data_IF_047179779025
#
_entry.id   IF_047179779025
#
_cell.length_a   1.000
_cell.length_b   1.000
_cell.length_c   1.000
_cell.angle_alpha   90.00
_cell.angle_beta   90.00
_cell.angle_gamma   90.00
#
_symmetry.space_group_name_H-M   'P 1'
#
loop_
_entity.id
_entity.type
_entity.pdbx_description
1 polymer ?
#
# COMPACT_ATOMS: atom_id res chain seq x y z
N UNK A 1 -24.55 -18.44 -12.05
CA UNK A 1 -25.01 -17.26 -11.35
C UNK A 1 -25.81 -17.20 -10.36
N UNK A 2 -26.92 -17.59 -10.88
CA UNK A 2 -27.91 -17.97 -9.51
C UNK A 2 -27.63 -19.68 -8.52
N UNK A 3 -26.54 -20.45 -8.90
CA UNK A 3 -26.31 -21.11 -8.48
C UNK A 3 -24.95 -20.72 -7.56
N UNK A 4 -24.13 -19.92 -8.18
CA UNK A 4 -22.71 -19.33 -7.31
C UNK A 4 -23.57 -18.49 -5.92
N UNK A 5 -24.55 -17.66 -5.85
CA UNK A 5 -24.91 -17.20 -5.25
C UNK A 5 -25.85 -18.38 -4.17
N UNK A 6 -26.53 -19.16 -4.73
CA UNK A 6 -26.59 -20.17 -4.04
C UNK A 6 -25.76 -20.81 -3.17
N UNK A 7 -25.14 -21.16 -3.41
CA UNK A 7 -23.80 -21.98 -2.85
C UNK A 7 -23.54 -21.18 -1.94
N UNK A 8 -22.43 -19.53 -1.96
CA UNK A 8 -22.24 -18.70 -1.06
C UNK A 8 -23.51 -18.53 0.28
N UNK A 9 -24.57 -18.81 0.37
CA UNK A 9 -25.24 -19.22 1.18
C UNK A 9 -25.43 -19.99 2.44
N UNK A 10 -24.60 -21.28 1.76
CA UNK A 10 -23.91 -22.34 2.91
C UNK A 10 -23.54 -22.21 4.24
N UNK A 11 -23.86 -22.94 5.15
CA UNK A 11 -23.53 -23.04 6.24
C UNK A 11 -21.60 -23.28 5.98
N UNK A 12 -21.32 -24.37 5.37
CA UNK A 12 -20.01 -24.76 4.84
C UNK A 12 -19.29 -23.39 4.60
N UNK A 13 -18.00 -23.15 5.53
CA UNK A 13 -17.39 -22.36 5.07
C UNK A 13 -16.42 -22.86 4.33
N UNK A 14 -15.43 -23.82 3.65
CA UNK A 14 -15.11 -24.34 2.73
C UNK A 14 -15.83 -24.39 1.42
N UNK A 15 -17.09 -24.35 1.60
CA UNK A 15 -18.30 -24.16 0.09
C UNK A 15 -18.10 -22.95 0.14
N UNK A 16 -18.65 -22.14 0.92
CA UNK A 16 -19.19 -20.80 0.96
C UNK A 16 -17.56 -19.93 0.07
N UNK A 17 -16.22 -20.00 1.24
CA UNK A 17 -15.21 -19.09 0.03
C UNK A 17 -15.11 -19.81 -0.89
N UNK A 18 -15.18 -20.71 -1.43
CA UNK A 18 -14.75 -21.22 -2.36
C UNK A 18 -15.61 -20.50 -3.66
N UNK A 19 -17.34 -20.39 -3.32
CA UNK A 19 -18.18 -19.82 -4.10
C UNK A 19 -18.11 -18.30 -4.27
N UNK A 20 -17.58 -17.67 -3.07
CA UNK A 20 -17.38 -16.46 -2.97
C UNK A 20 -16.52 -15.90 -4.36
N UNK A 21 -14.66 -16.76 -4.25
CA UNK A 21 -13.95 -16.66 -5.25
C UNK A 21 -14.54 -16.81 -6.50
N UNK A 22 -15.33 -17.86 -6.64
CA UNK A 22 -15.73 -18.47 -8.14
C UNK A 22 -16.79 -17.04 -8.49
N UNK A 23 -17.53 -16.14 -7.83
CA UNK A 23 -18.33 -15.39 -8.27
C UNK A 23 -17.35 -13.46 -8.01
N UNK A 24 -16.31 -13.77 -7.33
CA UNK A 24 -15.26 -12.62 -7.54
C UNK A 24 -14.66 -12.41 -9.29
N UNK A 25 -14.21 -13.68 -9.20
CA UNK A 25 -13.50 -14.30 -11.10
C UNK A 25 -14.72 -13.86 -12.15
N UNK A 26 -16.41 -14.36 -11.66
CA UNK A 26 -16.78 -13.80 -12.57
C UNK A 26 -17.13 -12.47 -12.97
N UNK A 27 -17.22 -11.63 -11.46
CA UNK A 27 -17.62 -10.37 -11.88
C UNK A 27 -16.45 -9.97 -12.17
N UNK A 28 -15.06 -9.83 -12.06
CA UNK A 28 -14.16 -9.24 -12.26
C UNK A 28 -13.92 -9.29 -13.61
N UNK A 29 -14.57 -10.36 -14.93
CA UNK A 29 -14.19 -10.93 -16.14
C UNK A 29 -15.42 -10.43 -16.89
N UNK A 30 -16.52 -10.27 -16.03
CA UNK A 30 -17.98 -10.20 -16.85
C UNK A 30 -19.00 -9.86 -15.95
N UNK A 31 -18.63 -8.65 -15.26
CA UNK A 31 -19.53 -8.07 -14.33
C UNK A 31 -20.21 -7.11 -15.74
N UNK A 32 -19.46 -6.30 -16.33
CA UNK A 32 -20.32 -5.21 -17.37
C UNK A 32 -21.67 -6.10 -18.16
N UNK A 33 -21.33 -7.33 -18.47
CA UNK A 33 -22.66 -8.85 -19.33
C UNK A 33 -23.81 -8.90 -18.13
N UNK A 34 -23.66 -8.67 -16.63
CA UNK A 34 -24.17 -9.15 -15.80
C UNK A 34 -25.53 -7.93 -15.39
N UNK A 35 -27.04 -8.34 -15.43
CA UNK A 35 -28.50 -8.01 -15.21
C UNK A 35 -28.15 -7.18 -13.93
N UNK A 36 -29.30 -5.93 -14.00
CA UNK A 36 -28.92 -5.45 -12.94
C UNK A 36 -29.58 -6.02 -11.49
N UNK A 37 -30.43 -6.83 -12.13
CA UNK A 37 -31.04 -7.80 -11.05
C UNK A 37 -29.68 -8.87 -10.62
N UNK A 38 -28.88 -9.41 -10.95
CA UNK A 38 -27.65 -9.96 -10.45
C UNK A 38 -26.81 -9.59 -9.78
N UNK A 39 -26.69 -8.15 -9.96
CA UNK A 39 -25.75 -6.76 -10.02
C UNK A 39 -25.84 -6.73 -7.81
N UNK A 40 -27.33 -6.46 -7.88
CA UNK A 40 -27.98 -6.57 -6.68
C UNK A 40 -28.33 -7.34 -6.33
N UNK A 41 -28.34 -8.53 -6.46
CA UNK A 41 -28.46 -9.98 -5.40
C UNK A 41 -27.08 -10.36 -5.01
N UNK A 42 -25.91 -10.01 -5.99
CA UNK A 42 -24.62 -9.97 -5.43
C UNK A 42 -24.04 -8.73 -4.32
N UNK A 43 -24.52 -7.16 -4.83
CA UNK A 43 -24.44 -6.80 -3.81
C UNK A 43 -24.92 -6.88 -2.31
N UNK A 44 -25.98 -7.27 -1.93
CA UNK A 44 -26.76 -7.45 -0.84
C UNK A 44 -26.16 -8.60 0.06
N UNK A 45 -25.19 -9.77 -0.80
CA UNK A 45 -24.36 -10.93 -0.58
C UNK A 45 -23.01 -10.44 -0.20
N UNK A 46 -22.69 -8.95 -0.73
CA UNK A 46 -21.29 -8.66 -0.17
C UNK A 46 -21.49 -7.91 0.51
N UNK A 47 -22.78 -7.07 0.74
CA UNK A 47 -23.25 -6.49 2.35
C UNK A 47 -23.87 -7.38 3.60
N UNK A 48 -23.98 -8.56 3.24
CA UNK A 48 -24.53 -9.46 4.30
C UNK A 48 -22.82 -9.81 5.55
N UNK A 49 -23.70 -9.10 6.51
CA UNK A 49 -22.12 -9.23 7.77
C UNK A 49 -21.94 -10.60 7.92
N UNK A 50 -20.53 -10.71 7.08
CA UNK A 50 -20.22 -11.70 7.10
C UNK A 50 -18.91 -12.15 8.96
N UNK A 51 -19.47 -12.71 9.48
CA UNK A 51 -19.16 -12.28 11.11
C UNK A 51 -17.38 -12.56 10.82
N UNK A 52 -16.65 -11.83 11.48
CA UNK A 52 -15.62 -11.38 11.06
C UNK A 52 -14.50 -12.31 11.67
N UNK A 53 -14.76 -13.43 12.27
CA UNK A 53 -14.11 -14.52 13.17
C UNK A 53 -13.59 -15.42 11.61
N UNK A 54 -13.79 -15.38 10.26
CA UNK A 54 -13.00 -15.55 9.35
C UNK A 54 -12.79 -15.15 8.35
N UNK A 55 -11.20 -14.43 8.52
CA UNK A 55 -10.98 -14.04 7.96
C UNK A 55 -10.47 -13.91 6.68
N UNK A 56 -10.71 -15.18 5.89
CA UNK A 56 -10.22 -15.69 4.20
C UNK A 56 -11.67 -14.87 3.77
N UNK A 57 -12.43 -15.43 4.62
CA UNK A 57 -14.24 -15.08 3.87
C UNK A 57 -14.31 -13.53 3.76
N UNK A 58 -13.57 -12.93 4.76
CA UNK A 58 -13.68 -11.75 4.74
C UNK A 58 -12.98 -10.69 4.02
N UNK A 59 -11.66 -11.40 3.17
CA UNK A 59 -11.14 -10.88 2.28
C UNK A 59 -11.62 -11.33 0.90
N UNK A 60 -12.38 -12.44 0.83
CA UNK A 60 -12.78 -12.68 -0.47
C UNK A 60 -14.28 -11.83 -0.96
N UNK A 61 -14.53 -11.28 0.14
CA UNK A 61 -16.01 -10.60 0.39
C UNK A 61 -15.56 -9.36 0.35
N UNK A 62 -14.84 -8.87 0.85
CA UNK A 62 -14.17 -7.20 0.35
C UNK A 62 -13.93 -7.27 -0.96
N UNK A 63 -13.16 -8.73 -1.59
CA UNK A 63 -12.67 -8.74 -3.06
C UNK A 63 -13.96 -8.33 -4.08
N UNK A 64 -14.88 -9.28 -3.95
CA UNK A 64 -16.51 -9.30 -4.85
C UNK A 64 -16.63 -7.68 -4.14
N UNK A 65 -16.73 -7.03 -3.57
CA UNK A 65 -17.04 -5.73 -3.49
C UNK A 65 -16.27 -4.89 -4.00
N UNK A 66 -15.22 -4.90 -4.13
CA UNK A 66 -14.39 -4.02 -4.66
C UNK A 66 -14.92 -4.02 -6.47
N UNK A 67 -14.50 -5.02 -7.07
CA UNK A 67 -14.70 -5.61 -8.36
C UNK A 67 -16.61 -5.27 -8.98
N UNK A 68 -17.18 -5.37 -8.07
CA UNK A 68 -18.74 -5.20 -8.24
C UNK A 68 -19.35 -3.43 -8.31
N UNK A 69 -18.99 -3.11 -7.47
CA UNK A 69 -18.69 -1.32 -7.78
C UNK A 69 -18.09 -0.75 -9.05
N UNK A 70 -16.96 -1.72 -10.10
CA UNK A 70 -17.34 -1.00 -11.02
C UNK A 70 -18.14 -1.11 -12.45
N UNK A 71 -19.50 -1.71 -11.56
CA UNK A 71 -20.33 -2.51 -12.43
C UNK A 71 -21.62 -1.39 -12.16
N UNK A 72 -21.60 -1.01 -11.17
CA UNK A 72 -22.77 -0.41 -10.35
C UNK A 72 -22.39 1.03 -10.48
N UNK A 73 -24.12 2.02 -10.58
CA UNK A 73 -24.71 3.06 -10.58
C UNK A 73 -23.91 3.90 -9.70
N UNK A 74 -23.06 4.90 -10.01
CA UNK A 74 -22.65 5.77 -8.54
C UNK A 74 -23.87 6.19 -7.27
N UNK A 75 -24.66 6.33 -7.64
CA UNK A 75 -25.96 6.41 -6.80
C UNK A 75 -25.93 5.14 -5.66
N UNK A 76 -25.58 4.11 -6.30
CA UNK A 76 -25.84 2.56 -5.57
C UNK A 76 -24.40 2.49 -4.71
N UNK A 77 -23.61 3.53 -4.99
CA UNK A 77 -22.08 3.12 -3.93
C UNK A 77 -22.21 4.39 -2.93
N UNK A 78 -22.31 5.48 -2.81
CA UNK A 78 -22.76 6.23 -1.85
C UNK A 78 -22.70 5.55 -0.39
N UNK A 79 -23.40 4.64 -0.26
CA UNK A 79 -23.88 4.59 1.32
C UNK A 79 -22.63 3.56 1.85
N UNK A 80 -22.31 2.78 1.09
CA UNK A 80 -21.09 2.17 0.97
C UNK A 80 -19.55 2.99 1.31
N UNK A 81 -19.40 3.95 0.56
CA UNK A 81 -17.99 4.63 0.22
C UNK A 81 -18.05 5.50 2.06
N UNK A 82 -19.43 5.66 3.07
CA UNK A 82 -19.29 6.44 3.97
C UNK A 82 -18.81 5.70 4.96
N UNK A 83 -18.80 4.49 5.10
CA UNK A 83 -17.69 3.85 6.54
C UNK A 83 -17.46 2.44 5.44
N UNK A 84 -16.80 2.35 4.79
CA UNK A 84 -16.10 1.21 4.37
C UNK A 84 -15.27 0.20 5.52
N UNK A 85 -15.60 -0.78 6.19
CA UNK A 85 -14.45 -1.82 6.45
C UNK A 85 -13.17 -1.88 6.13
N UNK A 86 -12.06 -1.81 6.86
CA UNK A 86 -10.67 -1.91 6.06
C UNK A 86 -10.43 -3.00 5.27
N UNK A 87 -10.81 -3.69 4.95
CA UNK A 87 -10.50 -5.00 3.96
C UNK A 87 -11.54 -4.07 2.56
N UNK A 88 -12.87 -3.59 2.83
CA UNK A 88 -13.74 -2.84 1.79
C UNK A 88 -13.30 -1.81 1.89
N UNK A 89 -12.20 -0.99 1.69
CA UNK A 89 -11.45 0.55 1.34
C UNK A 89 -9.98 -0.01 0.52
N UNK A 90 -9.78 -0.94 1.27
CA UNK A 90 -8.59 -1.63 0.68
C UNK A 90 -9.16 -2.57 -0.64
N UNK A 91 -9.74 -3.10 -0.73
CA UNK A 91 -10.36 -4.03 -2.13
C UNK A 91 -11.31 -3.02 -3.36
N UNK A 92 -11.42 -1.66 -2.81
CA UNK A 92 -12.03 -0.77 -3.20
C UNK A 92 -10.98 0.01 -4.09
N UNK A 93 -10.24 0.52 -3.31
CA UNK A 93 -8.82 0.99 -4.02
C UNK A 93 -7.82 0.05 -4.75
N UNK A 94 -8.12 -1.07 -4.76
CA UNK A 94 -7.53 -2.41 -6.16
C UNK A 94 -8.43 -2.51 -7.38
N UNK A 95 -9.64 -2.80 -6.77
CA UNK A 95 -10.62 -2.98 -8.39
C UNK A 95 -11.20 -1.71 -8.96
N UNK A 96 -11.69 -0.66 -8.08
CA UNK A 96 -12.24 0.02 -8.85
C UNK A 96 -11.89 1.66 -8.44
N UNK A 97 -10.53 1.98 -7.98
CA UNK A 97 -10.11 3.34 -7.37
C UNK A 97 -10.80 5.08 -7.94
N UNK A 98 -11.55 4.86 -9.12
CA UNK A 98 -12.19 5.64 -9.47
C UNK A 98 -13.65 6.69 -8.85
N UNK A 99 -14.14 4.80 -8.16
CA UNK A 99 -15.49 5.18 -7.42
C UNK A 99 -15.30 6.02 -6.31
N UNK A 100 -13.83 6.07 -5.35
CA UNK A 100 -13.61 6.61 -4.09
C UNK A 100 -12.65 7.72 -4.37
N UNK A 101 -11.98 7.90 -5.19
CA UNK A 101 -11.00 9.01 -5.42
C UNK A 101 -11.21 10.14 -5.89
N UNK A 102 -12.40 9.92 -7.23
CA UNK A 102 -12.88 11.31 -7.79
C UNK A 102 -13.68 11.76 -7.39
N UNK A 103 -14.79 11.02 -6.41
CA UNK A 103 -16.16 12.13 -6.15
C UNK A 103 -16.09 12.00 -4.40
N UNK A 104 -14.98 11.02 -3.65
CA UNK A 104 -14.62 11.40 -2.09
C UNK A 104 -13.39 11.32 -1.83
N UNK A 105 -12.61 12.10 -2.67
CA UNK A 105 -10.93 12.21 -2.25
C UNK A 105 -10.58 12.64 -0.68
N UNK A 106 -11.44 13.57 -0.52
CA UNK A 106 -11.10 14.48 0.84
C UNK A 106 -11.69 13.12 1.60
N UNK A 107 -12.28 12.80 1.77
CA UNK A 107 -13.23 11.67 2.87
C UNK A 107 -12.16 10.21 2.68
N UNK A 108 -11.77 10.08 1.64
CA UNK A 108 -10.79 8.58 1.22
C UNK A 108 -9.85 9.10 2.39
N UNK A 109 -8.95 9.70 1.48
CA UNK A 109 -7.38 10.53 2.69
C UNK A 109 -7.69 10.37 4.21
N UNK A 110 -8.71 11.11 4.98
CA UNK A 110 -9.16 11.60 5.80
C UNK A 110 -9.00 10.22 6.70
N UNK A 111 -10.44 9.11 5.79
CA UNK A 111 -10.52 7.84 6.52
C UNK A 111 -9.25 6.45 6.78
N UNK A 112 -8.09 6.77 5.26
CA UNK A 112 -7.00 6.25 5.50
C UNK A 112 -5.93 6.85 6.62
N UNK A 113 -6.05 8.14 6.64
CA UNK A 113 -5.13 8.80 7.74
C UNK A 113 -5.87 7.95 9.17
N UNK A 114 -6.85 8.34 10.01
CA UNK A 114 -7.71 8.12 10.65
C UNK A 114 -6.96 6.06 11.22
N UNK A 115 -7.08 5.39 10.00
CA UNK A 115 -6.75 3.91 10.29
C UNK A 115 -5.61 3.75 10.20
N UNK A 116 -4.46 4.17 9.48
CA UNK A 116 -3.25 4.47 9.83
C UNK A 116 -2.83 4.59 11.49
N UNK A 117 -3.46 5.59 11.84
CA UNK A 117 -3.58 6.11 13.44
C UNK A 117 -3.90 4.99 14.28
N UNK A 118 -4.79 4.16 13.93
CA UNK A 118 -5.45 2.97 14.74
C UNK A 118 -4.17 2.36 15.65
N UNK A 119 -4.51 1.31 16.90
CA UNK A 119 -3.07 0.64 17.81
C UNK A 119 -3.52 -0.73 17.24
N UNK A 120 -4.73 -1.25 16.43
CA UNK A 120 -5.16 -2.39 15.99
C UNK A 120 -4.30 -2.97 15.10
N UNK A 121 -3.07 -3.36 14.66
CA UNK A 121 -2.31 -3.52 13.94
C UNK A 121 -2.89 -4.31 12.34
N UNK A 122 -4.11 -5.06 12.20
CA UNK A 122 -4.77 -5.40 11.38
C UNK A 122 -5.33 -4.07 10.94
N UNK A 123 -6.05 -3.35 11.03
CA UNK A 123 -6.64 -1.47 10.50
C UNK A 123 -5.68 -0.86 10.40
N UNK A 124 -4.17 -0.72 10.69
CA UNK A 124 -3.41 0.17 10.95
C UNK A 124 -2.51 -0.31 9.53
N UNK A 125 -2.34 -1.91 9.48
CA UNK A 125 -0.94 -2.20 8.00
C UNK A 125 -2.53 -2.02 6.80
N UNK A 126 -3.35 -2.59 6.73
CA UNK A 126 -5.03 -2.24 5.68
C UNK A 126 -4.87 -0.97 5.52
N UNK A 127 -4.81 0.12 6.03
CA UNK A 127 -4.98 1.38 5.54
C UNK A 127 -3.74 1.88 5.16
N UNK A 128 -2.31 1.44 5.80
CA UNK A 128 -0.83 1.51 4.95
C UNK A 128 -0.85 1.51 3.45
N UNK A 129 -1.39 -0.10 3.63
CA UNK A 129 -1.65 -0.49 2.09
C UNK A 129 -3.08 0.26 1.35
N UNK A 130 -3.41 0.87 1.92
CA UNK A 130 -4.66 1.79 1.02
C UNK A 130 -3.87 2.92 0.85
N UNK A 131 -3.23 3.98 1.79
CA UNK A 131 -2.57 4.89 1.47
C UNK A 131 -1.65 4.70 0.20
N UNK A 132 -1.07 3.31 0.25
CA UNK A 132 -0.05 2.84 -0.81
C UNK A 132 -0.71 2.71 -2.41
N UNK A 133 -1.89 2.30 -2.47
CA UNK A 133 -2.54 1.93 -3.64
C UNK A 133 -3.24 3.65 -4.14
N UNK A 134 -3.49 4.46 -3.02
CA UNK A 134 -4.12 5.92 -3.58
C UNK A 134 -2.70 6.60 -3.88
N UNK A 135 -1.65 6.42 -3.63
CA UNK A 135 -0.55 6.87 -3.83
C UNK A 135 0.09 6.21 -5.27
N UNK A 136 0.13 5.63 -5.46
CA UNK A 136 0.34 4.49 -6.91
C UNK A 136 -0.75 4.68 -7.66
N UNK A 137 -2.26 4.71 -7.63
CA UNK A 137 -3.22 4.93 -8.60
C UNK A 137 -3.33 6.15 -9.39
N UNK A 138 -3.01 5.95 -10.87
CA UNK A 138 -2.56 7.25 -12.15
C UNK A 138 -3.78 8.46 -11.89
N UNK A 139 -5.05 7.76 -11.38
CA UNK A 139 -6.45 8.66 -11.34
C UNK A 139 -6.34 9.29 -10.10
N UNK A 140 -6.96 10.22 -10.14
CA UNK A 140 -7.79 11.64 -9.03
C UNK A 140 -6.52 12.18 -8.52
N UNK A 141 -6.92 13.21 -7.76
CA UNK A 141 -6.57 14.39 -7.25
C UNK A 141 -5.38 14.15 -6.45
N UNK A 142 -4.10 14.43 -6.90
CA UNK A 142 -2.60 14.04 -6.22
C UNK A 142 -1.33 15.27 -5.95
N UNK A 143 -2.76 16.66 -5.79
CA UNK A 143 -2.04 17.62 -5.47
C UNK A 143 -1.06 17.89 -4.09
N UNK A 144 -0.11 18.26 -3.72
CA UNK A 144 0.59 18.52 -2.54
C UNK A 144 -0.40 18.19 -1.23
N UNK A 145 -1.25 19.35 -1.61
CA UNK A 145 -2.48 19.67 -0.45
C UNK A 145 -3.10 18.16 -0.16
N UNK A 146 -3.35 17.53 -1.33
CA UNK A 146 -4.21 16.36 -0.96
C UNK A 146 -3.38 15.27 -0.81
N UNK A 147 -2.13 14.89 -1.16
CA UNK A 147 -1.27 13.69 -0.45
C UNK A 147 -0.36 14.22 0.89
N UNK A 148 -0.25 15.38 1.40
CA UNK A 148 0.20 15.01 2.50
C UNK A 148 -0.24 14.78 3.74
N UNK A 149 -1.47 14.76 3.88
CA UNK A 149 -1.89 14.35 4.96
C UNK A 149 -1.38 12.83 4.76
N UNK A 150 -1.35 11.82 3.98
CA UNK A 150 -1.09 10.63 4.06
C UNK A 150 0.28 9.96 4.20
N UNK A 151 1.23 11.43 3.75
CA UNK A 151 2.76 11.64 4.07
C UNK A 151 2.71 12.08 5.64
N UNK A 152 2.56 12.82 6.19
CA UNK A 152 1.89 12.59 7.12
C UNK A 152 1.86 11.73 8.40
N UNK A 153 0.59 10.76 7.73
CA UNK A 153 0.03 9.74 8.62
C UNK A 153 1.57 8.67 8.77
N UNK A 154 1.68 8.44 7.34
CA UNK A 154 3.08 7.56 7.17
C UNK A 154 4.24 7.66 7.71
N UNK A 155 4.34 8.92 7.88
CA UNK A 155 5.41 8.97 8.55
C UNK A 155 5.56 9.33 10.18
N UNK A 156 4.00 9.27 10.64
CA UNK A 156 3.83 9.10 11.81
C UNK A 156 3.93 7.07 12.28
N UNK A 157 4.18 6.41 12.10
CA UNK A 157 4.29 5.27 11.95
C UNK A 157 5.22 4.73 11.31
N UNK A 158 6.44 4.91 10.76
CA UNK A 158 7.74 4.20 10.40
C UNK A 158 8.60 4.60 11.64
N UNK A 159 8.34 5.53 12.29
CA UNK A 159 9.47 5.70 13.59
C UNK A 159 9.40 3.98 14.76
N UNK A 160 9.98 4.47 15.49
CA UNK A 160 10.23 3.28 16.86
C UNK A 160 8.98 3.91 17.30
N UNK A 161 8.21 2.73 17.79
CA UNK A 161 7.39 2.57 18.62
C UNK A 161 5.84 2.14 18.01
N UNK A 162 5.46 2.47 17.02
CA UNK A 162 4.51 1.42 16.21
C UNK A 162 4.87 0.15 16.10
N UNK A 163 3.61 -0.11 15.62
CA UNK A 163 3.81 -2.13 15.50
C UNK A 163 4.77 -2.67 14.28
N UNK A 164 5.74 -3.98 14.13
CA UNK A 164 6.81 -3.95 13.33
C UNK A 164 6.07 -4.09 12.25
N UNK A 165 5.39 -4.51 11.44
CA UNK A 165 5.24 -4.77 10.28
C UNK A 165 4.37 -3.52 9.91
N UNK A 166 3.48 -2.51 10.77
CA UNK A 166 2.79 -1.38 10.11
C UNK A 166 4.39 -0.51 9.52
N UNK A 167 5.42 -0.40 10.57
CA UNK A 167 6.32 0.51 10.56
C UNK A 167 6.99 -0.22 8.85
N UNK A 168 7.45 -1.44 8.95
CA UNK A 168 7.43 -2.01 7.78
C UNK A 168 6.93 -1.95 5.98
N UNK A 169 5.61 -1.74 6.29
CA UNK A 169 4.84 -1.50 5.60
C UNK A 169 4.85 0.00 5.02
N UNK A 170 4.59 0.83 5.77
CA UNK A 170 4.83 2.28 5.74
C UNK A 170 6.35 2.27 4.89
N UNK A 171 7.70 1.65 4.97
CA UNK A 171 8.33 2.19 4.55
C UNK A 171 8.65 1.34 2.95
N UNK A 172 7.83 0.21 3.14
CA UNK A 172 7.75 -0.49 1.55
C UNK A 172 6.88 0.57 0.71
N UNK A 173 5.61 1.31 1.29
CA UNK A 173 4.93 2.32 0.58
C UNK A 173 6.16 3.21 -0.03
N UNK A 174 6.56 3.91 1.07
CA UNK A 174 7.12 5.25 1.06
C UNK A 174 8.24 4.21 -0.17
N UNK A 175 9.06 3.56 -0.62
CA UNK A 175 9.83 3.20 -1.08
C UNK A 175 9.44 2.85 -2.58
N UNK A 176 8.43 2.67 -2.70
CA UNK A 176 8.05 2.19 -4.07
C UNK A 176 7.52 3.56 -4.54
N UNK A 177 6.30 4.40 -3.62
CA UNK A 177 5.93 5.63 -4.46
C UNK A 177 7.13 6.46 -5.26
N UNK A 178 8.45 6.27 -4.12
CA UNK A 178 9.67 6.59 -4.48
C UNK A 178 9.92 6.65 -5.60
N UNK A 179 10.14 5.77 -5.77
CA UNK A 179 10.32 4.76 -7.08
C UNK A 179 9.51 5.13 -8.24
N UNK A 180 8.55 5.04 -7.95
CA UNK A 180 7.19 4.88 -9.68
C UNK A 180 6.54 6.48 -9.67
N UNK A 181 6.51 7.33 -8.21
CA UNK A 181 6.60 8.29 -8.63
C UNK A 181 7.01 9.49 -8.08
N UNK A 182 8.18 9.84 -8.14
CA UNK A 182 9.18 10.77 -7.22
C UNK A 182 8.83 12.12 -6.99
N UNK A 183 7.83 12.52 -7.82
CA UNK A 183 7.39 14.00 -7.99
C UNK A 183 6.48 14.29 -6.80
N UNK A 184 6.14 13.20 -6.31
CA UNK A 184 4.83 13.12 -4.85
C UNK A 184 5.84 13.18 -3.99
N UNK A 185 6.90 12.46 -4.04
CA UNK A 185 7.81 12.53 -2.72
C UNK A 185 8.87 13.82 -2.23
N UNK A 186 9.25 14.25 -3.49
CA UNK A 186 9.76 15.43 -3.70
C UNK A 186 10.06 16.98 -2.37
N UNK A 187 8.17 16.94 -2.38
CA UNK A 187 7.76 18.20 -1.66
C UNK A 187 8.00 17.88 -0.29
N UNK A 188 8.04 16.67 0.10
CA UNK A 188 8.13 16.04 1.58
C UNK A 188 9.53 15.33 2.11
N UNK A 189 10.76 15.43 1.33
CA UNK A 189 11.36 15.43 2.10
C UNK A 189 11.88 15.82 3.19
N UNK A 190 11.78 16.65 3.76
CA UNK A 190 11.50 17.43 4.88
C UNK A 190 10.72 16.96 5.89
N UNK A 191 9.87 16.35 5.71
CA UNK A 191 9.09 15.38 6.90
C UNK A 191 9.40 13.82 6.82
N UNK A 192 9.70 13.23 6.00
CA UNK A 192 10.19 11.46 5.26
C UNK A 192 11.59 11.43 5.73
N UNK A 193 12.49 12.44 5.14
CA UNK A 193 13.83 12.22 5.43
C UNK A 193 14.36 11.83 6.92
N UNK A 194 14.13 12.69 8.24
CA UNK A 194 14.80 12.55 9.35
C UNK A 194 13.34 11.38 9.58
N UNK A 195 12.51 11.01 9.38
CA UNK A 195 11.71 9.81 9.78
C UNK A 195 12.13 8.71 9.48
N UNK A 196 12.85 8.46 8.21
CA UNK A 196 12.99 7.52 7.42
C UNK A 196 14.86 7.33 8.41
N UNK A 197 15.43 8.17 8.26
CA UNK A 197 16.72 8.14 8.63
C UNK A 197 17.19 7.58 10.35
N UNK A 198 15.85 7.79 10.30
CA UNK A 198 15.75 7.22 12.54
C UNK A 198 15.42 5.77 12.18
N UNK A 199 15.38 5.04 11.47
CA UNK A 199 14.93 3.80 11.40
C UNK A 199 15.90 2.88 10.80
N UNK A 200 16.73 3.41 9.77
CA UNK A 200 18.11 2.97 9.21
C UNK A 200 19.06 2.27 10.06
N UNK A 201 19.01 2.48 11.29
CA UNK A 201 19.81 1.57 12.34
C UNK A 201 18.24 0.91 13.42
N UNK A 202 18.05 0.52 13.13
CA UNK A 202 16.55 -0.23 13.46
C UNK A 202 17.90 -1.79 13.74
N UNK A 203 17.15 -2.04 14.93
CA UNK A 203 17.67 -3.52 15.44
C UNK A 203 16.74 -4.33 14.89
N UNK A 204 15.90 -4.47 14.54
CA UNK A 204 14.90 -5.11 13.87
C UNK A 204 15.24 -5.23 12.26
N UNK A 205 15.93 -6.84 11.59
CA UNK A 205 16.08 -6.29 10.16
C UNK A 205 15.20 -5.84 9.52
N UNK A 206 14.13 -6.65 8.95
CA UNK A 206 13.19 -5.98 8.29
C UNK A 206 12.69 -5.05 7.98
N UNK A 207 12.87 -4.41 9.24
CA UNK A 207 12.91 -2.37 9.34
C UNK A 207 13.76 -2.25 8.92
N UNK A 208 15.02 -2.13 9.26
CA UNK A 208 16.21 -1.59 8.86
C UNK A 208 16.12 -1.53 7.69
N UNK A 209 16.29 -2.69 6.90
CA UNK A 209 16.57 -3.13 5.34
C UNK A 209 15.33 -2.87 4.69
N UNK A 210 14.30 -2.29 4.92
CA UNK A 210 13.05 -1.45 4.31
C UNK A 210 13.17 -0.14 4.38
N UNK A 211 13.69 0.43 5.31
CA UNK A 211 14.51 1.76 5.84
C UNK A 211 15.48 2.06 4.94
N UNK A 212 16.52 0.96 5.05
CA UNK A 212 17.95 1.41 3.95
C UNK A 212 16.86 1.72 2.51
N UNK A 213 16.19 0.52 1.80
CA UNK A 213 15.78 0.96 0.74
C UNK A 213 15.03 2.16 0.28
N UNK A 214 14.33 2.25 1.42
CA UNK A 214 13.37 3.52 1.66
C UNK A 214 14.14 4.96 1.41
N UNK A 215 15.51 4.87 2.18
CA UNK A 215 15.80 6.50 2.45
C UNK A 215 16.77 6.52 1.21
N UNK A 216 17.41 4.96 0.60
CA UNK A 216 18.28 5.35 -1.09
C UNK A 216 16.79 5.86 -2.58
N UNK A 217 15.93 5.29 -2.13
CA UNK A 217 14.76 5.83 -3.00
C UNK A 217 14.28 7.30 -2.84
N UNK A 218 14.06 8.02 -1.83
CA UNK A 218 13.71 9.37 -1.50
C UNK A 218 14.53 9.96 -2.45
N UNK A 219 15.99 9.80 -2.12
CA UNK A 219 17.06 10.60 -2.39
C UNK A 219 17.08 10.11 -4.18
N UNK A 220 16.69 9.24 -4.68
CA UNK A 220 16.89 8.58 -5.79
C UNK A 220 18.85 8.11 -6.03
N UNK A 221 19.47 7.68 -5.24
CA UNK A 221 20.55 7.24 -4.75
C UNK A 221 21.04 6.75 -6.30
N UNK A 222 20.54 5.42 -6.52
CA UNK A 222 21.00 4.78 -7.23
C UNK A 222 21.47 5.81 -8.75
N UNK A 223 20.29 6.46 -9.00
CA UNK A 223 20.59 7.45 -10.80
C UNK A 223 20.96 8.42 -10.19
N UNK A 224 21.12 9.02 -9.54
CA UNK A 224 21.45 10.46 -9.04
C UNK A 224 22.60 10.91 -8.24
N UNK A 225 23.32 9.44 -7.43
CA UNK A 225 24.01 9.48 -6.22
C UNK A 225 23.99 10.40 -5.27
N UNK A 226 24.74 11.60 -5.06
CA UNK A 226 24.51 12.17 -3.65
C UNK A 226 23.71 13.55 -3.82
N UNK A 227 23.30 14.03 -5.57
CA UNK A 227 22.77 15.01 -6.25
C UNK A 227 21.53 15.57 -5.23
N UNK A 228 20.51 14.82 -5.49
CA UNK A 228 19.50 15.22 -4.29
C UNK A 228 19.73 15.10 -3.03
N UNK A 229 20.49 14.29 -2.05
CA UNK A 229 20.77 14.68 -0.70
C UNK A 229 21.22 15.92 -0.88
N UNK A 230 22.68 16.07 -1.58
CA UNK A 230 23.49 17.49 -1.58
C UNK A 230 22.43 18.86 -1.34
N UNK A 231 21.87 18.60 -2.69
CA UNK A 231 21.05 19.68 -2.11
C UNK A 231 19.62 19.75 -1.33
N UNK A 232 18.76 18.70 -0.89
CA UNK A 232 18.31 18.86 0.12
C UNK A 232 19.01 19.12 1.73
N UNK A 233 20.29 19.21 1.77
CA UNK A 233 21.11 19.81 2.80
C UNK A 233 21.23 20.94 2.91
N UNK A 234 21.38 21.49 1.58
CA UNK A 234 21.53 23.00 1.28
C UNK A 234 20.13 23.58 1.31
N UNK A 235 19.10 23.27 1.02
CA UNK A 235 17.59 23.82 1.17
C UNK A 235 17.46 24.20 2.76
N UNK A 236 16.59 24.91 2.96
CA UNK A 236 15.92 25.80 3.91
C UNK A 236 15.65 24.64 5.60
N UNK A 237 15.07 23.32 5.01
CA UNK A 237 14.81 22.10 5.66
C UNK A 237 16.45 21.12 6.42
N UNK A 238 17.26 21.26 5.48
CA UNK A 238 18.16 20.58 5.64
C UNK A 238 19.07 21.55 6.04
N UNK A 239 18.66 22.68 6.48
CA UNK A 239 20.09 23.57 7.25
C UNK A 239 18.64 23.90 9.03
N UNK A 240 18.11 23.26 8.77
CA UNK A 240 16.91 23.48 9.91
C UNK A 240 17.16 22.47 10.94
N UNK A 241 17.77 21.06 10.29
CA UNK A 241 18.16 20.32 10.68
C UNK A 241 18.88 19.94 12.25
N UNK A 242 18.36 19.44 13.31
CA UNK A 242 19.19 19.26 14.24
C UNK A 242 20.78 19.05 13.83
N UNK A 243 21.76 19.81 14.65
CA UNK A 243 23.12 19.62 14.13
C UNK A 243 23.83 18.24 14.36
N UNK A 244 23.51 17.35 15.57
CA UNK A 244 23.93 15.79 15.45
C UNK A 244 23.23 15.15 14.46
N UNK A 245 21.75 14.71 13.66
CA UNK A 245 21.25 14.29 13.10
C UNK A 245 21.47 14.75 12.09
N UNK A 246 22.05 16.04 11.44
CA UNK A 246 22.52 16.51 9.81
C UNK A 246 23.71 15.90 10.15
N UNK A 247 24.84 16.21 11.00
CA UNK A 247 26.07 15.08 10.59
C UNK A 247 26.04 13.45 10.86
N UNK A 248 25.15 13.16 11.28
CA UNK A 248 24.69 11.45 11.09
C UNK A 248 24.62 10.99 10.11
N UNK A 249 23.47 11.97 9.71
CA UNK A 249 22.85 11.47 8.44
C UNK A 249 24.02 11.63 7.15
N UNK A 250 24.80 12.52 6.57
CA UNK A 250 26.00 13.17 5.78
C UNK A 250 26.95 11.80 6.21
N UNK A 251 27.29 11.25 7.36
CA UNK A 251 28.15 10.27 7.46
C UNK A 251 27.49 8.79 7.12
N UNK A 252 26.62 9.19 7.38
CA UNK A 252 25.35 7.73 6.80
C UNK A 252 25.70 7.73 5.61
N UNK A 253 25.47 8.75 4.64
CA UNK A 253 25.33 8.94 3.39
C UNK A 253 26.70 8.43 2.85
N UNK A 254 27.76 9.27 2.96
CA UNK A 254 28.89 8.99 2.23
C UNK A 254 29.36 7.30 2.45
N UNK A 255 28.84 6.77 3.87
CA UNK A 255 29.78 5.18 3.78
C UNK A 255 28.91 4.48 3.33
N UNK A 256 27.82 4.85 3.61
CA UNK A 256 26.69 3.29 3.73
C UNK A 256 25.80 3.81 2.54
N UNK A 257 25.07 4.70 2.30
CA UNK A 257 24.21 4.72 1.51
C UNK A 257 24.89 4.79 -0.35
N UNK A 258 26.09 5.49 -0.50
CA UNK A 258 26.58 5.38 -1.67
C UNK A 258 27.07 3.84 -2.19
N UNK A 259 27.63 3.24 -0.99
CA UNK A 259 27.86 1.65 -1.19
C UNK A 259 26.38 0.76 -1.59
N UNK A 260 25.56 1.21 -0.75
CA UNK A 260 24.14 0.28 -1.37
C UNK A 260 24.11 0.59 -2.90
N UNK A 261 23.51 2.10 -3.06
CA UNK A 261 23.40 2.65 -4.07
C UNK A 261 24.35 2.19 -5.21
N UNK A 262 25.44 2.03 -4.96
CA UNK A 262 26.56 1.55 -6.20
C UNK A 262 26.01 -0.50 -6.69
N UNK A 263 26.09 -0.74 -5.33
CA UNK A 263 25.62 -2.43 -5.23
C UNK A 263 24.29 -2.35 -6.12
N UNK A 264 23.50 -2.11 -5.69
CA UNK A 264 21.75 -1.91 -6.61
C UNK A 264 21.94 -1.62 -7.39
N UNK A 265 23.03 -0.59 -8.61
CA UNK A 265 23.25 0.18 -9.93
C UNK A 265 23.94 -1.69 -10.49
N UNK A 266 25.07 -1.80 -9.76
CA UNK A 266 25.52 -3.15 -10.50
C UNK A 266 24.63 -4.41 -10.46
N UNK A 267 23.60 -4.62 -9.40
CA UNK A 267 22.67 -5.72 -9.17
C UNK A 267 21.82 -5.13 -11.24
N UNK A 268 21.10 -4.16 -11.16
CA UNK A 268 20.31 -3.63 -12.40
C UNK A 268 21.28 -3.88 -13.24
N UNK A 269 22.18 -3.41 -13.34
CA UNK A 269 23.14 -3.33 -14.87
C UNK A 269 23.27 -5.00 -15.19
N UNK A 270 23.44 -6.20 -14.34
CA UNK A 270 23.20 -7.40 -14.31
C UNK A 270 22.47 -8.02 -14.65
N UNK A 271 21.11 -7.57 -14.58
CA UNK A 271 20.43 -8.09 -14.95
C UNK A 271 19.84 -7.47 -16.29
N UNK A 272 20.50 -6.52 -17.07
CA UNK A 272 20.02 -5.90 -18.23
C UNK A 272 19.27 -4.82 -18.34
N UNK A 273 18.80 -3.90 -17.43
CA UNK A 273 18.20 -3.07 -17.17
C UNK A 273 16.07 -3.54 -17.25
N UNK A 274 16.82 -4.40 -17.34
CA UNK A 274 14.76 -5.11 -17.72
C UNK A 274 14.25 -6.34 -16.29
N UNK A 275 14.90 -6.63 -15.42
CA UNK A 275 14.59 -7.68 -14.55
C UNK A 275 14.49 -9.07 -15.00
N UNK A 276 15.08 -9.49 -16.12
CA UNK A 276 15.03 -11.09 -16.56
C UNK A 276 15.73 -12.26 -15.60
N UNK A 277 16.59 -11.19 -14.57
CA UNK A 277 17.08 -12.39 -14.02
C UNK A 277 16.35 -12.62 -12.58
N UNK A 278 15.49 -12.16 -12.11
CA UNK A 278 15.13 -11.99 -10.89
C UNK A 278 15.39 -11.77 -9.74
N UNK A 279 16.72 -10.78 -9.69
CA UNK A 279 17.46 -9.86 -8.79
C UNK A 279 17.04 -8.97 -8.46
N UNK A 280 15.91 -8.10 -8.98
CA UNK A 280 14.80 -6.74 -8.85
C UNK A 280 13.64 -8.10 -8.47
N UNK A 281 13.89 -8.77 -7.52
CA UNK A 281 12.63 -9.83 -6.70
C UNK A 281 11.74 -8.68 -5.83
N UNK A 282 12.86 -7.63 -4.96
CA UNK A 282 12.09 -7.14 -3.85
C UNK A 282 11.57 -6.20 -4.74
N UNK A 283 11.72 -5.15 -5.81
CA UNK A 283 10.36 -4.29 -6.38
C UNK A 283 9.31 -4.95 -6.91
N UNK A 284 9.15 -6.15 -7.32
CA UNK A 284 8.36 -6.69 -7.64
C UNK A 284 7.14 -7.44 -6.66
N UNK A 285 7.57 -7.83 -5.47
CA UNK A 285 7.57 -8.28 -4.26
C UNK A 285 7.15 -6.89 -3.47
N UNK A 286 7.47 -5.87 -3.31
CA UNK A 286 6.52 -4.60 -3.01
C UNK A 286 5.50 -4.43 -3.31
N UNK A 287 5.58 -4.19 -4.93
CA UNK A 287 4.06 -3.78 -5.66
C UNK A 287 2.95 -5.26 -5.20
N UNK A 288 3.16 -6.19 -5.16
CA UNK A 288 2.47 -7.44 -4.97
C UNK A 288 1.95 -7.06 -3.65
N UNK A 289 2.95 -7.19 -3.11
CA UNK A 289 2.84 -6.53 -1.47
C UNK A 289 1.31 -5.36 -1.13
N UNK A 290 2.16 -4.45 -1.89
CA UNK A 290 1.02 -2.66 -1.96
C UNK A 290 -0.37 -3.26 -2.41
N UNK A 291 -0.28 -4.09 -3.27
CA UNK A 291 -1.37 -4.21 -4.34
C UNK A 291 -2.27 -5.30 -3.39
N UNK A 292 -1.82 -6.06 -2.21
CA UNK A 292 -2.77 -7.34 -1.75
C UNK A 292 -4.07 -6.68 -0.98
N UNK A 293 -5.05 -7.48 -0.57
CA UNK A 293 -6.06 -7.19 0.11
C UNK A 293 -5.81 -8.42 1.45
N UNK A 294 -5.83 -7.07 2.68
CA UNK A 294 -5.78 -8.14 3.53
C UNK A 294 -4.10 -8.50 3.66
N UNK A 295 -3.83 -9.33 4.21
CA UNK A 295 -2.37 -10.10 4.82
C UNK A 295 -2.30 -10.58 3.67
N UNK A 296 -0.86 -9.97 2.88
CA UNK A 296 -0.43 -11.60 2.15
C UNK A 296 0.32 -12.77 2.60
N UNK A 297 -0.23 -13.99 2.41
CA UNK A 297 0.26 -15.04 3.17
C UNK A 297 1.76 -15.31 2.29
N UNK A 298 2.73 -14.71 2.99
CA UNK A 298 4.49 -15.32 3.22
C UNK A 298 4.69 -16.44 3.53
N UNK A 299 3.95 -17.64 2.67
CA UNK A 299 4.33 -18.57 2.96
C UNK A 299 4.72 -19.28 3.77
N UNK A 300 3.86 -19.28 4.85
CA UNK A 300 4.00 -20.41 5.85
C UNK A 300 4.20 -21.76 5.51
N UNK A 301 3.62 -22.11 4.17
CA UNK A 301 4.07 -23.10 3.37
C UNK A 301 5.43 -23.62 2.98
N UNK A 302 6.67 -23.54 3.48
CA UNK A 302 7.75 -23.76 3.24
C UNK A 302 8.82 -24.37 3.81
N UNK A 303 8.05 -24.82 5.52
CA UNK A 303 8.83 -25.09 6.50
C UNK A 303 7.52 -26.45 6.47
N UNK A 304 7.88 -27.61 5.64
CA UNK A 304 6.91 -28.76 6.07
C UNK A 304 7.74 -29.93 5.31
N UNK A 305 9.07 -29.84 5.63
CA UNK A 305 9.18 -31.64 5.33
C UNK A 305 11.23 -31.51 5.67
#
# INVERSE_FOLDING_TARGET
>A
MAELVTGSKTPDPGVKSAMLKALYEVVSKAGSNMSDTSRSTVLGLANSDIEEEDYLMAIANARLLGALLKYLPPESTNGLIRKPSVLNLNAVLLESPEVVIEPFAEETVSTICQGISQKNPFISDNCVLAAGKYLLTETGPKSFETTKPLFEALASVIQPGAAIDTRRLGLVVIRTVSRLHIELIRPHLALLAPKIFASVRDLIIPIKLSAEAAFLAIFSVVDSEGVVFEKYLSSAAGMELNANTKRSMQDYFRRVALKLGAQARERKEAEGGQGGLGLGSDEVEDEREIWSVGKVDLGEDQLGE
#
